data_IF_939322264952
#
_entry.id   IF_939322264952
#
_cell.length_a   1.000
_cell.length_b   1.000
_cell.length_c   1.000
_cell.angle_alpha   90.00
_cell.angle_beta   90.00
_cell.angle_gamma   90.00
#
_symmetry.space_group_name_H-M   'P 1'
#
loop_
_entity.id
_entity.type
_entity.pdbx_description
1 polymer ?
#
# COMPACT_ATOMS: atom_id res chain seq x y z
N UNK A 1 -7.23 11.43 8.25
CA UNK A 1 -6.05 12.17 7.91
C UNK A 1 -5.71 12.80 7.26
N UNK A 2 -5.06 14.16 6.99
CA UNK A 2 -4.43 15.10 6.11
C UNK A 2 -3.22 13.54 5.41
N UNK A 3 -2.53 13.54 6.09
CA UNK A 3 -1.54 12.59 5.38
C UNK A 3 -1.86 11.49 4.42
N UNK A 4 -2.81 10.96 5.16
CA UNK A 4 -4.01 9.60 4.51
C UNK A 4 -4.33 10.03 2.85
N UNK A 5 -5.51 11.23 2.96
CA UNK A 5 -5.90 11.33 2.01
C UNK A 5 -5.51 12.14 0.74
N UNK A 6 -3.72 12.78 1.34
CA UNK A 6 -3.21 12.75 0.19
C UNK A 6 -2.15 12.16 -0.25
N UNK A 7 -1.76 11.07 0.14
CA UNK A 7 -1.28 9.78 -0.14
C UNK A 7 -2.33 8.67 -0.74
N UNK A 8 -3.72 8.82 -0.18
CA UNK A 8 -4.31 8.20 -1.20
C UNK A 8 -4.64 9.00 -2.36
N UNK A 9 -4.67 9.98 -2.82
CA UNK A 9 -4.81 10.55 -4.15
C UNK A 9 -3.85 10.75 -4.31
N UNK A 10 -2.64 10.17 -4.30
CA UNK A 10 -1.34 10.93 -5.13
C UNK A 10 -0.36 9.13 -5.63
N UNK A 11 -1.75 8.18 -5.19
CA UNK A 11 -1.04 6.72 -4.31
C UNK A 11 0.31 6.33 -4.20
N UNK A 12 0.19 7.23 -3.07
CA UNK A 12 1.65 7.05 -2.13
C UNK A 12 1.47 5.98 -1.45
N UNK A 13 2.25 5.20 -1.16
CA UNK A 13 1.81 3.52 -0.55
C UNK A 13 3.22 3.63 0.69
N UNK A 14 4.09 4.36 -0.08
CA UNK A 14 5.50 4.69 0.77
C UNK A 14 5.85 6.00 1.12
N UNK A 15 6.27 6.81 2.02
CA UNK A 15 6.91 8.06 2.61
C UNK A 15 8.16 8.08 2.74
N UNK A 16 9.02 8.74 2.24
CA UNK A 16 10.63 8.55 2.54
C UNK A 16 10.52 10.00 2.94
N UNK A 17 10.82 10.14 4.28
CA UNK A 17 10.42 11.51 5.02
C UNK A 17 10.99 12.74 4.63
N UNK A 18 12.81 12.56 4.24
CA UNK A 18 13.64 13.71 3.69
C UNK A 18 13.25 14.40 2.32
N UNK A 19 12.45 13.54 1.26
CA UNK A 19 11.90 13.66 -0.07
C UNK A 19 9.98 14.50 0.09
N UNK A 20 9.72 13.77 0.75
CA UNK A 20 8.19 14.15 1.42
C UNK A 20 8.14 16.25 1.67
N UNK A 21 9.62 16.14 2.74
CA UNK A 21 9.50 17.54 3.24
C UNK A 21 10.01 18.70 2.22
N UNK A 22 9.84 18.15 0.94
CA UNK A 22 10.24 19.60 -0.10
C UNK A 22 8.51 19.28 -1.16
N UNK A 23 7.35 18.40 -0.46
CA UNK A 23 6.48 18.48 -1.45
C UNK A 23 5.51 18.93 -0.79
N UNK A 24 4.44 19.82 -0.88
CA UNK A 24 2.88 19.75 -0.58
C UNK A 24 2.58 19.41 0.79
N UNK A 25 2.53 18.41 1.13
CA UNK A 25 1.98 17.13 2.09
C UNK A 25 3.20 18.00 3.58
N UNK A 26 4.15 18.19 3.35
CA UNK A 26 5.42 19.13 4.81
C UNK A 26 5.37 20.39 4.40
N UNK A 27 5.43 20.80 3.01
CA UNK A 27 5.96 22.24 2.96
C UNK A 27 4.80 23.21 2.51
N UNK A 28 4.64 24.21 2.53
CA UNK A 28 3.53 25.40 2.55
C UNK A 28 4.29 26.60 1.97
N UNK A 29 4.60 26.04 0.41
CA UNK A 29 4.93 27.52 -0.01
C UNK A 29 4.49 28.94 -0.24
N UNK A 30 2.87 29.19 0.12
CA UNK A 30 2.44 29.80 0.22
C UNK A 30 2.63 31.31 1.22
N UNK A 31 2.70 30.66 2.31
CA UNK A 31 2.57 30.94 3.78
C UNK A 31 4.37 30.67 4.35
N UNK A 32 5.34 29.98 3.57
CA UNK A 32 6.54 29.69 3.79
C UNK A 32 6.81 29.06 5.02
N UNK A 33 5.73 28.04 5.15
CA UNK A 33 5.91 27.33 6.73
C UNK A 33 6.47 25.69 6.33
N UNK A 34 6.98 25.18 6.64
CA UNK A 34 7.86 23.79 6.44
C UNK A 34 7.51 23.11 8.07
N UNK A 35 7.33 21.70 8.23
CA UNK A 35 7.71 21.33 8.86
C UNK A 35 9.14 21.18 9.32
N UNK A 36 8.88 20.34 10.22
CA UNK A 36 10.41 19.59 10.67
C UNK A 36 10.84 18.17 10.40
N UNK A 37 12.13 17.50 10.30
CA UNK A 37 12.27 16.93 9.98
C UNK A 37 11.94 15.64 11.42
N UNK A 38 12.39 16.20 12.40
CA UNK A 38 11.61 15.65 13.65
C UNK A 38 9.75 15.71 14.04
N UNK A 39 9.33 16.94 13.88
CA UNK A 39 7.87 16.79 13.61
C UNK A 39 7.35 16.03 12.88
N UNK A 40 7.97 15.59 11.33
CA UNK A 40 7.47 14.67 10.37
C UNK A 40 7.48 13.19 11.29
N UNK A 41 8.48 12.81 12.28
CA UNK A 41 8.81 11.67 12.46
C UNK A 41 7.39 11.76 13.43
N UNK A 42 7.52 12.36 14.10
CA UNK A 42 6.31 12.18 15.64
C UNK A 42 4.76 12.12 14.89
N UNK A 43 4.96 12.69 13.75
CA UNK A 43 3.29 12.64 13.32
C UNK A 43 3.53 11.16 12.58
N UNK A 44 4.53 10.41 11.96
CA UNK A 44 4.36 9.27 11.82
C UNK A 44 4.26 7.95 13.06
N UNK A 45 5.22 8.60 14.03
CA UNK A 45 5.25 7.78 14.93
C UNK A 45 3.81 7.82 15.77
N UNK A 46 3.07 9.32 15.78
CA UNK A 46 1.39 8.68 16.29
C UNK A 46 0.90 8.05 15.15
N UNK A 47 0.26 7.94 13.89
CA UNK A 47 0.23 7.42 13.23
C UNK A 47 0.12 5.83 13.19
N UNK A 48 1.93 4.98 13.58
CA UNK A 48 1.84 3.73 13.85
C UNK A 48 1.30 3.05 14.76
N UNK A 49 1.32 4.51 16.11
CA UNK A 49 0.51 4.16 17.44
C UNK A 49 -0.95 3.67 17.11
N UNK A 50 -1.78 2.76 18.24
CA UNK A 50 -3.09 2.63 18.24
C UNK A 50 -3.92 3.71 18.50
N UNK A 51 -3.04 4.97 18.93
CA UNK A 51 -4.00 6.22 18.80
C UNK A 51 -4.27 6.57 17.85
N UNK A 52 -3.53 6.24 16.74
CA UNK A 52 -3.43 6.80 15.44
C UNK A 52 -4.09 5.93 14.10
N UNK A 53 -4.61 5.34 15.14
CA UNK A 53 -4.87 3.82 14.16
C UNK A 53 -4.22 2.64 13.80
N UNK A 54 -2.97 2.53 14.13
CA UNK A 54 -1.88 1.76 13.35
C UNK A 54 -1.59 2.06 11.60
N UNK A 55 -2.04 3.24 11.31
CA UNK A 55 -2.04 3.84 10.06
C UNK A 55 -1.14 4.15 9.40
N UNK A 56 1.07 3.99 9.73
CA UNK A 56 1.99 4.02 9.38
C UNK A 56 2.56 2.86 9.67
N UNK A 57 3.57 2.62 9.28
CA UNK A 57 4.58 1.09 9.31
C UNK A 57 6.04 1.67 9.04
N UNK A 58 6.73 1.78 10.08
CA UNK A 58 8.03 1.77 10.15
C UNK A 58 8.86 1.27 8.59
N UNK A 59 9.54 1.38 7.86
CA UNK A 59 10.57 0.31 7.10
C UNK A 59 12.38 0.26 7.63
N UNK A 60 12.53 0.40 8.93
CA UNK A 60 13.71 0.49 9.01
C UNK A 60 13.73 1.07 10.42
N UNK A 61 15.30 0.52 11.19
CA UNK A 61 15.38 1.43 12.59
C UNK A 61 15.35 2.76 12.74
N UNK A 62 16.60 3.23 11.19
CA UNK A 62 16.49 4.92 11.03
C UNK A 62 15.24 5.70 10.82
N UNK A 63 13.84 5.02 10.92
CA UNK A 63 12.72 5.91 10.65
C UNK A 63 12.70 6.82 9.67
N UNK A 64 13.23 6.80 8.77
CA UNK A 64 13.86 7.97 7.32
C UNK A 64 12.69 7.08 6.26
N UNK A 65 11.84 6.03 6.11
CA UNK A 65 10.62 5.80 5.49
C UNK A 65 9.64 5.16 5.93
N UNK A 66 8.67 5.07 5.89
CA UNK A 66 7.21 4.47 6.41
C UNK A 66 6.21 3.86 5.34
N UNK A 67 5.41 3.10 5.70
CA UNK A 67 4.31 2.40 5.23
C UNK A 67 2.96 3.78 5.06
N UNK A 68 2.22 3.85 4.58
CA UNK A 68 1.38 5.18 4.85
C UNK A 68 0.13 3.66 4.57
N UNK A 69 -0.88 3.28 5.46
CA UNK A 69 -2.01 2.73 5.69
C UNK A 69 -3.24 3.59 5.52
N UNK A 70 -3.37 3.85 4.04
CA UNK A 70 -4.77 4.50 3.62
C UNK A 70 -5.49 3.68 3.72
N UNK A 71 -5.38 2.70 2.79
CA UNK A 71 -6.38 1.65 2.81
C UNK A 71 -4.95 -0.15 3.24
N UNK A 72 -5.70 -0.85 4.71
CA UNK A 72 -4.93 -1.58 4.75
C UNK A 72 -4.72 -3.03 4.17
N UNK A 73 -3.51 -3.82 3.89
CA UNK A 73 -3.43 -5.10 3.04
C UNK A 73 -4.25 -5.82 3.39
N UNK A 74 -4.84 -6.41 4.47
CA UNK A 74 -6.27 -7.35 4.40
C UNK A 74 -7.17 -6.84 3.83
N UNK A 75 -8.03 -5.10 3.36
CA UNK A 75 -8.52 -4.67 2.60
C UNK A 75 -8.95 -4.63 1.14
N UNK A 76 -7.12 -4.54 1.00
CA UNK A 76 -6.81 -5.07 -0.56
C UNK A 76 -7.16 -6.04 -1.12
N UNK A 77 -6.83 -7.37 0.22
CA UNK A 77 -6.35 -8.61 -0.50
C UNK A 77 -8.05 -9.06 -0.21
N UNK A 78 -9.19 -8.62 0.17
CA UNK A 78 -10.35 -8.88 0.26
C UNK A 78 -11.47 -8.24 -1.24
N UNK A 79 -10.40 -6.84 -2.17
CA UNK A 79 -11.22 -6.10 -3.12
C UNK A 79 -10.56 -6.81 -3.83
N UNK A 80 -9.51 -7.71 -4.22
CA UNK A 80 -8.92 -8.27 -5.00
C UNK A 80 -9.14 -10.14 -5.07
N UNK A 81 -9.63 -10.42 -4.37
CA UNK A 81 -10.67 -11.80 -3.72
C UNK A 81 -11.80 -11.79 -4.30
N UNK A 82 -12.59 -10.37 -4.44
CA UNK A 82 -14.15 -10.45 -4.84
C UNK A 82 -13.74 -10.26 -6.42
N UNK A 83 -12.94 -9.14 -6.43
CA UNK A 83 -12.82 -9.22 -8.29
C UNK A 83 -12.52 -10.92 -8.68
N UNK A 84 -11.33 -11.56 -8.23
CA UNK A 84 -11.59 -12.90 -8.66
C UNK A 84 -12.54 -13.91 -8.68
N UNK A 85 -13.35 -14.04 -7.25
CA UNK A 85 -14.35 -14.21 -7.57
C UNK A 85 -15.22 -13.96 -8.81
N UNK A 86 -15.80 -12.13 -9.02
CA UNK A 86 -16.66 -11.62 -9.73
C UNK A 86 -16.06 -12.51 -11.58
N UNK A 87 -15.15 -12.36 -11.67
CA UNK A 87 -14.49 -12.73 -13.02
C UNK A 87 -14.47 -13.74 -13.74
N UNK A 88 -14.45 -15.02 -12.35
CA UNK A 88 -14.51 -16.69 -12.60
C UNK A 88 -12.81 -16.63 -12.85
N UNK A 89 -12.22 -16.21 -12.30
CA UNK A 89 -10.95 -16.64 -12.16
C UNK A 89 -10.34 -17.28 -11.42
N UNK A 90 -11.20 -17.83 -10.51
CA UNK A 90 -10.87 -18.94 -9.05
C UNK A 90 -10.12 -19.86 -9.93
N UNK A 91 -9.42 -21.14 -9.42
CA UNK A 91 -8.59 -21.88 -10.10
C UNK A 91 -7.23 -21.66 -10.83
N UNK A 92 -7.18 -20.29 -11.27
CA UNK A 92 -6.34 -20.09 -12.79
C UNK A 92 -5.60 -19.45 -11.85
N UNK A 93 -4.07 -19.86 -12.09
CA UNK A 93 -3.04 -19.05 -11.96
C UNK A 93 -3.11 -17.64 -12.46
N UNK A 94 -2.57 -16.60 -11.69
CA UNK A 94 -2.67 -15.51 -12.62
C UNK A 94 -1.33 -14.64 -11.67
N UNK A 95 -0.43 -13.91 -12.92
CA UNK A 95 0.50 -13.28 -12.55
C UNK A 95 0.72 -11.65 -11.24
N UNK A 96 1.38 -11.34 -10.51
CA UNK A 96 0.96 -10.25 -9.69
C UNK A 96 1.00 -9.01 -10.72
N UNK A 97 1.88 -8.93 -12.39
CA UNK A 97 1.66 -8.48 -13.10
C UNK A 97 0.29 -7.84 -13.58
N UNK A 98 -0.69 -8.88 -14.06
CA UNK A 98 -2.02 -9.22 -14.47
C UNK A 98 -2.92 -9.05 -13.42
N UNK A 99 -2.59 -8.68 -12.14
CA UNK A 99 -3.40 -8.67 -11.00
C UNK A 99 -3.33 -6.35 -10.78
N UNK A 100 -2.39 -6.26 -11.15
CA UNK A 100 -2.32 -4.58 -11.53
C UNK A 100 -1.78 -3.64 -12.08
N UNK A 101 -1.59 -3.95 -13.34
CA UNK A 101 -1.30 -3.84 -14.73
C UNK A 101 -2.32 -4.56 -15.91
N UNK A 102 -3.06 -5.52 -16.07
CA UNK A 102 -3.55 -6.33 -16.77
C UNK A 102 -5.06 -5.40 -17.35
N UNK A 103 -5.24 -5.67 -18.42
CA UNK A 103 -6.14 -5.38 -18.80
C UNK A 103 -7.89 -5.44 -18.05
N UNK A 104 -7.76 -6.86 -17.71
CA UNK A 104 -9.16 -6.81 -17.27
C UNK A 104 -8.89 -6.55 -15.64
N UNK A 105 -7.89 -5.44 -15.19
CA UNK A 105 -8.17 -4.63 -14.13
C UNK A 105 -8.28 -3.53 -13.82
N UNK A 106 -8.11 -2.90 -15.32
CA UNK A 106 -8.61 -1.19 -15.29
C UNK A 106 -9.82 -0.85 -14.80
N UNK A 107 -9.90 0.16 -13.84
CA UNK A 107 -10.89 0.92 -13.37
C UNK A 107 -10.88 -0.13 -11.77
N UNK A 108 -10.56 -0.80 -11.68
CA UNK A 108 -10.40 -1.28 -10.02
C UNK A 108 -9.45 -0.13 -9.40
N UNK A 109 -9.79 -0.57 -7.96
CA UNK A 109 -9.28 0.08 -7.19
C UNK A 109 -7.86 0.14 -7.02
N UNK A 110 -7.27 -1.43 -6.94
CA UNK A 110 -6.44 -1.98 -6.96
C UNK A 110 -5.20 -1.97 -8.61
N UNK A 111 -5.80 -1.22 -9.29
CA UNK A 111 -5.09 -1.06 -10.28
C UNK A 111 -4.12 -0.27 -10.38
N UNK A 112 -2.59 -0.67 -10.50
CA UNK A 112 -1.09 0.16 -10.67
C UNK A 112 -1.20 0.28 -8.90
N UNK A 113 -1.57 -0.78 -8.18
CA UNK A 113 -1.03 -0.86 -6.63
C UNK A 113 0.17 -1.54 -6.77
N UNK A 114 1.04 -0.65 -5.60
CA UNK A 114 2.54 -0.92 -5.43
C UNK A 114 2.85 -2.61 -5.08
N UNK A 115 3.97 -3.35 -5.65
CA UNK A 115 3.95 -4.41 -5.93
C UNK A 115 4.53 -5.31 -4.42
N UNK A 116 4.85 -4.37 -3.48
CA UNK A 116 5.45 -4.96 -2.49
C UNK A 116 4.03 -4.87 -1.38
N UNK A 117 3.17 -3.73 -1.19
CA UNK A 117 1.23 -3.72 -1.10
C UNK A 117 0.71 -4.62 -1.47
N UNK A 118 1.20 -5.33 -3.02
CA UNK A 118 0.40 -6.54 -3.76
C UNK A 118 0.59 -7.26 -3.25
N UNK A 119 1.61 -7.98 -2.70
CA UNK A 119 2.61 -8.85 -1.96
C UNK A 119 2.35 -9.23 -0.34
N UNK A 120 2.20 -8.12 0.21
CA UNK A 120 1.97 -7.87 1.87
C UNK A 120 -0.23 -8.79 1.66
N UNK A 121 -0.40 -8.27 0.88
CA UNK A 121 -2.15 -8.60 0.69
C UNK A 121 -2.60 -9.80 0.12
N UNK A 122 -1.72 -10.15 -0.81
CA UNK A 122 -1.44 -11.69 -0.87
C UNK A 122 -1.44 -12.56 -0.19
N UNK A 123 -0.33 -11.51 0.91
CA UNK A 123 0.47 -12.70 2.08
C UNK A 123 -1.19 -13.28 3.02
N UNK A 124 -1.96 -12.25 3.34
CA UNK A 124 -3.19 -12.45 4.08
C UNK A 124 -3.77 -13.63 3.82
N UNK A 125 -4.12 -13.08 2.34
CA UNK A 125 -5.06 -14.72 1.66
C UNK A 125 -4.72 -15.86 1.85
N UNK A 126 -3.17 -15.97 1.95
CA UNK A 126 -2.58 -16.94 2.05
C UNK A 126 -2.42 -17.70 3.44
N UNK A 127 -2.55 -16.61 4.45
CA UNK A 127 -2.20 -17.08 5.94
C UNK A 127 -4.27 -17.51 6.00
N UNK A 128 -4.93 -17.25 5.60
CA UNK A 128 -6.62 -17.19 4.96
C UNK A 128 -6.68 -18.68 4.65
N UNK A 129 -5.89 -19.17 4.08
CA UNK A 129 -5.96 -20.40 3.10
C UNK A 129 -7.06 -20.00 1.45
N UNK A 130 -6.46 -18.81 0.92
CA UNK A 130 -7.59 -18.36 0.16
C UNK A 130 -6.73 -18.03 -0.97
N UNK A 131 -5.44 -18.53 -0.76
CA UNK A 131 -4.89 -18.18 -1.70
C UNK A 131 -3.33 -18.59 -1.39
N UNK A 132 -2.69 -18.94 -2.76
CA UNK A 132 -1.60 -20.10 -3.05
C UNK A 132 -0.23 -18.91 -3.96
N UNK A 133 0.62 -18.21 -3.40
CA UNK A 133 1.79 -17.77 -4.74
C UNK A 133 2.40 -18.45 -4.65
N UNK A 134 3.00 -18.85 -5.70
CA UNK A 134 4.17 -19.15 -6.98
C UNK A 134 5.17 -18.69 -7.38
N UNK A 135 6.58 -19.56 -7.66
CA UNK A 135 7.51 -18.71 -8.10
C UNK A 135 8.38 -17.67 -7.24
N UNK A 136 9.77 -17.02 -8.35
CA UNK A 136 10.48 -16.39 -7.36
C UNK A 136 11.03 -15.16 -7.86
N UNK A 137 11.51 -14.33 -8.04
CA UNK A 137 12.72 -13.76 -9.27
C UNK A 137 11.60 -12.72 -10.12
N UNK A 138 11.16 -12.18 -9.87
CA UNK A 138 9.86 -11.51 -10.12
C UNK A 138 9.13 -11.69 -11.26
N UNK A 139 8.63 -13.71 -11.50
CA UNK A 139 7.89 -14.36 -12.32
C UNK A 139 7.20 -14.36 -11.26
N UNK A 140 6.32 -14.01 -10.59
CA UNK A 140 5.23 -14.27 -9.51
C UNK A 140 3.79 -14.49 -9.61
N UNK A 141 3.46 -15.76 -9.63
CA UNK A 141 2.34 -16.15 -9.79
C UNK A 141 1.17 -16.09 -8.25
N UNK A 142 0.19 -15.91 -8.33
CA UNK A 142 -0.84 -16.52 -7.27
C UNK A 142 -2.40 -17.08 -7.68
N UNK A 143 -2.48 -18.31 -6.98
CA UNK A 143 -4.05 -18.96 -7.06
C UNK A 143 -4.62 -18.40 -6.48
N UNK A 144 -6.18 -18.49 -6.92
CA UNK A 144 -6.90 -18.24 -6.08
C UNK A 144 -7.82 -19.38 -5.88
N UNK A 145 -8.73 -19.55 -4.54
CA UNK A 145 -9.22 -20.67 -4.32
C UNK A 145 -10.53 -20.75 -4.00
#
# INVERSE_FOLDING_TARGET
MLIQAYCRHHRIYSLTLVAALDTPLFHNAAIRKRLSLQHAKDIVDFMASPAGHTRAEWRGPDKASAWIWWRAPDEWAELISAWVDESGQKNVVLTLYELVEGEATVGQDFYGLDKLLLQRSLATLVKKGRAQVFGGDGQEGVKFF
#
